data_IF_001391820975
#
_entry.id   IF_001391820975
#
_cell.length_a   1.000
_cell.length_b   1.000
_cell.length_c   1.000
_cell.angle_alpha   90.00
_cell.angle_beta   90.00
_cell.angle_gamma   90.00
#
_symmetry.space_group_name_H-M   'P 1'
#
loop_
_entity.id
_entity.type
_entity.pdbx_description
1 polymer ?
#
# COMPACT_ATOMS: atom_id res chain seq x y z
N UNK A 1 19.39 -17.13 -4.25
CA UNK A 1 18.89 -15.61 -4.60
C UNK A 1 18.56 -14.79 -3.52
N UNK A 2 19.06 -13.50 -3.41
CA UNK A 2 18.86 -12.23 -2.32
C UNK A 2 17.57 -11.97 -2.64
N UNK A 3 16.48 -12.41 -1.71
CA UNK A 3 15.29 -12.05 -1.84
C UNK A 3 15.04 -10.57 -1.38
N UNK A 4 14.06 -10.13 -1.92
CA UNK A 4 13.99 -8.25 -1.97
C UNK A 4 12.98 -8.27 -1.00
N UNK A 5 13.27 -6.65 -0.52
CA UNK A 5 12.41 -6.92 0.61
C UNK A 5 10.86 -6.35 -0.04
N UNK A 6 9.91 -7.26 1.10
CA UNK A 6 8.35 -6.92 0.88
C UNK A 6 8.26 -5.49 0.63
N UNK A 7 7.57 -4.82 -0.96
CA UNK A 7 6.88 -4.04 -0.46
C UNK A 7 5.56 -3.29 0.25
N UNK A 8 5.37 -2.88 0.82
CA UNK A 8 3.68 -2.34 1.68
C UNK A 8 3.33 -1.62 0.85
N UNK A 9 2.20 -1.59 -0.01
CA UNK A 9 1.58 -1.21 -1.07
C UNK A 9 0.29 -0.25 0.01
N UNK A 10 0.53 1.33 0.54
CA UNK A 10 -0.49 1.93 0.55
C UNK A 10 -2.15 2.22 0.04
N UNK A 11 -2.95 2.30 0.73
CA UNK A 11 -4.15 2.64 0.30
C UNK A 11 -4.38 3.55 -1.12
N UNK A 12 -3.53 5.15 -0.68
CA UNK A 12 -3.46 5.81 -1.86
C UNK A 12 -2.76 6.01 -2.94
N UNK A 13 -1.81 4.76 -2.84
CA UNK A 13 -1.08 4.73 -4.01
C UNK A 13 -1.99 3.79 -4.91
N UNK A 14 -2.94 2.56 -4.01
CA UNK A 14 -3.81 1.46 -5.08
C UNK A 14 -5.30 2.76 -5.87
N UNK A 15 -5.18 3.65 -5.31
CA UNK A 15 -6.26 4.35 -5.25
C UNK A 15 -6.08 5.44 -6.28
N UNK A 16 -4.76 6.03 -6.15
CA UNK A 16 -4.39 6.61 -7.14
C UNK A 16 -3.72 6.23 -8.81
N UNK A 17 -3.35 4.83 -8.80
CA UNK A 17 -3.27 4.00 -9.61
C UNK A 17 -4.33 3.69 -10.94
N UNK A 18 -5.40 3.79 -9.89
CA UNK A 18 -6.57 3.17 -10.60
C UNK A 18 -7.78 4.32 -11.01
N UNK A 19 -7.31 5.60 -10.44
CA UNK A 19 -7.58 6.86 -11.17
C UNK A 19 -6.95 7.36 -12.05
N UNK A 20 -5.57 7.00 -12.05
CA UNK A 20 -5.25 7.55 -13.50
C UNK A 20 -4.67 6.64 -14.34
N UNK A 21 -4.44 6.65 -15.89
CA UNK A 21 -4.00 5.71 -16.86
C UNK A 21 -2.38 5.93 -16.84
N UNK A 22 -2.04 5.56 -15.37
CA UNK A 22 -0.16 5.51 -15.33
C UNK A 22 -0.27 3.85 -15.22
N UNK A 23 0.43 3.81 -16.27
CA UNK A 23 1.22 2.25 -17.40
C UNK A 23 2.49 2.27 -16.24
N UNK A 24 2.72 3.08 -15.54
CA UNK A 24 3.83 2.77 -14.77
C UNK A 24 3.30 2.10 -13.38
N UNK A 25 2.09 2.04 -12.70
CA UNK A 25 2.29 0.74 -11.37
C UNK A 25 1.59 -0.58 -11.90
N UNK A 26 0.90 -0.62 -12.92
CA UNK A 26 0.40 -1.71 -13.38
C UNK A 26 1.53 -2.72 -14.16
N UNK A 27 2.45 -1.51 -14.49
CA UNK A 27 4.12 -2.15 -15.33
C UNK A 27 5.04 -2.92 -13.71
N UNK A 28 5.32 -1.91 -13.32
CA UNK A 28 5.59 -1.95 -11.68
C UNK A 28 5.10 -3.49 -10.81
N UNK A 29 3.65 -3.65 -11.03
CA UNK A 29 3.18 -4.66 -10.72
C UNK A 29 3.53 -6.06 -11.37
N UNK A 30 3.94 -5.89 -12.64
CA UNK A 30 3.25 -6.74 -13.55
C UNK A 30 4.88 -7.32 -14.20
N UNK A 31 5.40 -6.52 -14.21
CA UNK A 31 7.61 -6.68 -14.71
C UNK A 31 8.37 -7.18 -13.60
N UNK A 32 7.97 -6.09 -12.02
CA UNK A 32 8.80 -6.44 -11.50
C UNK A 32 9.06 -7.83 -10.49
N UNK A 33 10.00 -8.32 -9.95
CA UNK A 33 10.06 -9.28 -9.26
C UNK A 33 10.36 -8.73 -7.70
N UNK A 34 9.27 -7.78 -7.45
CA UNK A 34 8.87 -7.29 -5.85
C UNK A 34 7.58 -8.75 -5.38
N UNK A 35 7.82 -8.45 -4.24
CA UNK A 35 6.73 -9.06 -3.35
C UNK A 35 5.45 -8.29 -2.90
N UNK A 36 4.85 -7.96 -2.86
CA UNK A 36 3.51 -6.57 -2.60
C UNK A 36 2.69 -7.30 -1.56
N UNK A 37 2.52 -6.60 -0.63
CA UNK A 37 1.51 -6.46 0.04
C UNK A 37 0.53 -5.68 0.59
N UNK A 38 -0.18 -6.02 1.56
CA UNK A 38 -0.88 -4.72 1.66
C UNK A 38 -1.96 -5.45 2.99
N UNK A 39 -2.28 -4.44 3.48
CA UNK A 39 -3.54 -4.87 4.86
C UNK A 39 -4.72 -5.27 4.28
N UNK A 40 -5.76 -6.29 5.17
CA UNK A 40 -7.14 -7.01 4.60
C UNK A 40 -7.99 -6.10 4.29
N UNK A 41 -8.29 -4.94 5.32
CA UNK A 41 -9.14 -3.87 5.11
C UNK A 41 -8.70 -3.19 4.10
N UNK A 42 -7.73 -2.94 2.93
CA UNK A 42 -7.31 -1.87 2.03
C UNK A 42 -8.15 -3.02 0.91
N UNK A 43 -8.14 -3.96 0.78
CA UNK A 43 -9.29 -4.58 0.07
C UNK A 43 -10.42 -4.67 0.26
N UNK A 44 -11.18 -4.25 1.33
CA UNK A 44 -12.44 -4.10 1.89
C UNK A 44 -12.75 -2.83 1.48
N UNK A 45 -12.32 -1.62 1.49
CA UNK A 45 -12.27 -0.48 1.06
C UNK A 45 -12.20 -0.54 -0.44
N UNK A 46 -11.69 -0.33 -1.08
CA UNK A 46 -11.47 -1.12 -2.45
C UNK A 46 -12.58 -1.08 -2.67
N UNK A 47 -12.99 -1.94 -2.31
CA UNK A 47 -14.48 -2.72 -2.83
C UNK A 47 -15.66 -2.02 -2.43
N UNK A 48 -16.14 -1.25 -1.22
CA UNK A 48 -16.98 -0.05 -0.59
C UNK A 48 -16.85 1.08 -1.56
N UNK A 49 -15.26 1.42 -2.32
CA UNK A 49 -15.26 2.78 -2.97
C UNK A 49 -15.41 2.13 -4.27
N UNK A 50 -15.79 0.89 -5.16
CA UNK A 50 -16.00 0.96 -6.47
C UNK A 50 -16.68 1.55 -7.17
N UNK A 51 -18.26 1.99 -6.81
CA UNK A 51 -19.38 3.14 -7.28
C UNK A 51 -18.44 4.57 -7.10
N UNK A 52 -17.79 4.69 -6.50
CA UNK A 52 -17.24 6.22 -6.23
C UNK A 52 -15.98 6.18 -7.04
N UNK A 53 -15.38 5.06 -7.51
CA UNK A 53 -14.16 5.01 -8.53
C UNK A 53 -14.56 4.69 -9.58
N UNK A 54 -15.79 4.04 -10.16
CA UNK A 54 -16.22 4.29 -11.38
C UNK A 54 -16.59 6.26 -12.02
N UNK A 55 -16.75 6.86 -11.11
CA UNK A 55 -17.94 7.79 -11.27
C UNK A 55 -16.68 9.09 -11.11
N UNK A 56 -15.47 8.38 -10.64
CA UNK A 56 -14.39 9.83 -10.60
C UNK A 56 -13.36 9.14 -11.08
N UNK A 57 -12.86 8.17 -12.04
CA UNK A 57 -12.09 7.58 -13.15
C UNK A 57 -13.06 8.03 -14.45
N UNK A 58 -12.06 7.55 -15.59
CA UNK A 58 -12.62 7.67 -16.86
C UNK A 58 -13.01 6.02 -17.17
N UNK A 59 -12.57 5.40 -16.19
CA UNK A 59 -12.28 3.71 -16.66
C UNK A 59 -14.09 3.00 -16.44
N UNK A 60 -14.49 2.23 -17.60
CA UNK A 60 -15.45 1.08 -17.27
C UNK A 60 -15.66 0.00 -16.55
N UNK A 61 -16.71 -0.19 -16.38
CA UNK A 61 -16.49 -1.86 -14.94
C UNK A 61 -15.89 -2.95 -15.47
N UNK A 62 -15.73 -3.00 -16.73
CA UNK A 62 -14.76 -4.43 -16.98
C UNK A 62 -13.07 -3.97 -16.64
N UNK A 63 -12.66 -2.40 -17.06
CA UNK A 63 -11.37 -2.01 -17.09
C UNK A 63 -11.58 -2.20 -15.05
N UNK A 64 -12.21 -1.66 -14.18
CA UNK A 64 -11.67 -1.95 -12.98
C UNK A 64 -12.16 -3.45 -12.55
N UNK A 65 -12.76 -4.53 -13.33
CA UNK A 65 -12.38 -5.55 -12.68
C UNK A 65 -11.13 -6.65 -13.02
N UNK A 66 -10.72 -6.36 -14.35
CA UNK A 66 -9.90 -6.13 -14.65
C UNK A 66 -8.30 -5.58 -13.72
N UNK A 67 -8.72 -4.68 -13.23
CA UNK A 67 -7.77 -4.06 -12.52
C UNK A 67 -7.79 -4.88 -11.28
N UNK A 68 -8.83 -5.22 -10.67
CA UNK A 68 -8.91 -6.00 -9.79
C UNK A 68 -8.60 -7.66 -9.68
N UNK A 69 -8.64 -8.33 -10.68
CA UNK A 69 -8.07 -9.34 -10.89
C UNK A 69 -6.48 -9.51 -10.87
N UNK A 70 -5.96 -8.28 -11.17
CA UNK A 70 -4.42 -7.55 -11.16
C UNK A 70 -4.22 -7.97 -10.13
N UNK A 71 -4.30 -7.18 -9.45
CA UNK A 71 -4.56 -6.88 -7.50
C UNK A 71 -4.61 -7.98 -7.11
N UNK A 72 -5.75 -8.96 -7.03
CA UNK A 72 -5.49 -9.88 -6.74
C UNK A 72 -4.35 -11.28 -6.86
N UNK A 73 -3.87 -11.07 -7.95
CA UNK A 73 -3.09 -11.70 -8.30
C UNK A 73 -1.54 -11.91 -7.70
N UNK A 74 -0.80 -10.44 -7.64
CA UNK A 74 -0.27 -9.79 -7.59
C UNK A 74 0.45 -9.34 -6.60
N UNK A 75 -0.59 -8.75 -5.90
CA UNK A 75 -0.52 -8.41 -3.94
C UNK A 75 -0.66 -9.50 -3.01
N UNK A 76 0.00 -9.53 -2.29
CA UNK A 76 -0.48 -10.23 -0.78
C UNK A 76 -1.31 -10.04 -0.25
N UNK A 77 -2.02 -10.32 0.35
CA UNK A 77 -2.87 -10.11 1.63
C UNK A 77 -2.69 -10.24 2.67
N UNK A 78 -1.97 -9.73 3.98
CA UNK A 78 -2.06 -9.57 5.12
C UNK A 78 -3.16 -9.05 6.35
N UNK A 79 -3.41 -10.65 7.35
CA UNK A 79 -4.54 -10.31 8.03
C UNK A 79 -3.89 -8.93 9.30
N UNK A 80 -4.18 -8.20 9.54
CA UNK A 80 -3.50 -6.87 9.93
C UNK A 80 -3.91 -7.67 11.90
N UNK A 81 -4.75 -8.68 12.14
CA UNK A 81 -5.06 -8.74 13.77
C UNK A 81 -3.74 -10.49 13.66
N UNK A 82 -3.05 -10.48 12.66
CA UNK A 82 -2.03 -11.46 13.08
C UNK A 82 -0.44 -10.45 13.32
N UNK A 83 -0.79 -9.19 12.76
CA UNK A 83 0.38 -8.13 13.50
C UNK A 83 0.73 -8.63 14.91
N UNK A 84 1.97 -9.02 15.29
CA UNK A 84 2.50 -8.64 16.56
C UNK A 84 2.16 -7.17 17.45
N UNK A 85 1.41 -7.44 18.71
CA UNK A 85 0.95 -5.92 19.58
C UNK A 85 2.34 -5.18 19.04
N UNK A 86 3.78 -5.58 19.84
CA UNK A 86 4.35 -5.01 19.77
C UNK A 86 4.92 -4.09 18.94
N UNK A 87 5.38 -4.26 17.45
CA UNK A 87 5.24 -4.05 16.10
C UNK A 87 3.97 -3.02 16.11
N UNK A 88 2.44 -3.08 16.49
CA UNK A 88 1.70 -2.42 15.86
C UNK A 88 1.52 -1.16 16.82
N UNK A 89 1.99 -1.40 18.69
CA UNK A 89 2.24 -0.45 19.29
C UNK A 89 3.16 0.85 18.59
N UNK A 90 4.60 -0.20 18.52
CA UNK A 90 5.52 1.06 17.62
C UNK A 90 4.98 1.94 16.40
N UNK A 91 4.30 0.97 15.32
CA UNK A 91 3.65 1.63 14.35
C UNK A 91 2.49 2.91 15.26
N UNK A 92 2.20 2.94 15.93
CA UNK A 92 1.57 3.88 16.63
C UNK A 92 1.80 5.04 17.05
N UNK A 93 2.82 4.50 18.00
CA UNK A 93 4.18 5.80 18.11
C UNK A 93 4.52 6.59 17.27
N UNK A 94 4.86 6.32 16.28
CA UNK A 94 5.10 6.74 15.18
C UNK A 94 4.05 7.66 14.42
N UNK A 95 2.82 7.10 14.07
CA UNK A 95 1.43 7.93 13.37
C UNK A 95 1.22 8.83 14.49
N UNK A 96 0.62 8.68 15.43
CA UNK A 96 0.07 9.06 16.36
C UNK A 96 -0.13 10.89 15.83
N UNK A 97 1.18 11.65 16.00
CA UNK A 97 1.36 12.76 15.95
C UNK A 97 1.24 13.63 14.17
N UNK A 98 1.03 12.11 13.65
CA UNK A 98 1.15 12.75 11.55
C UNK A 98 -0.13 12.20 11.51
N UNK A 99 -0.78 11.03 11.58
CA UNK A 99 -1.66 10.95 10.82
C UNK A 99 -1.93 9.24 11.28
N UNK A 100 -2.75 8.97 12.68
CA UNK A 100 -2.90 7.63 13.25
C UNK A 100 -3.58 6.92 12.20
N UNK A 101 -4.48 7.15 11.36
CA UNK A 101 -5.14 6.22 10.24
C UNK A 101 -4.00 5.37 9.22
N UNK A 102 -2.22 5.36 9.17
CA UNK A 102 -1.77 4.93 8.45
C UNK A 102 -0.62 3.85 9.51
N UNK A 103 -1.48 4.23 10.83
CA UNK A 103 -0.50 2.57 11.82
C UNK A 103 -0.98 1.40 10.86
N UNK A 104 -1.79 1.08 10.69
CA UNK A 104 -1.85 -0.37 10.06
C UNK A 104 -0.60 -0.78 9.03
N UNK A 105 -0.24 -0.14 8.33
CA UNK A 105 0.67 -0.30 7.28
C UNK A 105 2.01 0.03 7.39
N UNK A 106 2.30 0.79 8.96
CA UNK A 106 3.25 1.10 9.25
C UNK A 106 3.81 -0.03 9.57
N UNK A 107 2.86 -0.67 10.61
CA UNK A 107 2.87 -1.79 11.53
C UNK A 107 3.16 -2.88 10.68
N UNK A 108 2.48 -3.51 9.47
CA UNK A 108 2.65 -4.21 8.34
C UNK A 108 4.13 -3.80 7.83
N UNK A 109 4.70 -2.70 7.71
CA UNK A 109 6.14 -2.46 7.57
C UNK A 109 7.18 -3.35 8.43
N UNK A 110 7.02 -2.83 9.65
CA UNK A 110 7.34 -3.69 10.75
C UNK A 110 7.77 -5.13 10.67
N UNK A 111 6.74 -5.20 10.90
CA UNK A 111 5.97 -6.70 10.89
C UNK A 111 6.71 -7.60 9.88
N UNK A 112 6.85 -7.45 8.43
CA UNK A 112 7.16 -8.29 6.93
C UNK A 112 8.99 -7.54 7.10
N UNK A 113 9.52 -6.68 7.84
CA UNK A 113 10.84 -6.34 7.65
C UNK A 113 11.02 -5.80 6.15
N UNK A 114 10.06 -4.64 5.69
CA UNK A 114 9.46 -4.39 4.62
C UNK A 114 10.07 -3.13 4.18
N UNK A 115 9.30 -2.69 3.31
CA UNK A 115 9.76 -1.27 2.78
C UNK A 115 8.31 -0.67 2.35
N UNK A 116 7.92 0.97 3.12
CA UNK A 116 6.15 1.38 2.77
C UNK A 116 6.51 1.81 1.55
N UNK A 117 5.50 1.72 0.53
CA UNK A 117 5.45 2.53 -0.51
C UNK A 117 3.88 3.31 -0.48
N UNK A 118 4.51 4.74 -0.29
CA UNK A 118 3.04 5.56 -0.02
C UNK A 118 3.47 7.07 -1.29
N UNK A 119 2.57 7.49 -1.46
CA UNK A 119 2.06 8.83 -2.01
C UNK A 119 2.21 9.84 -1.28
N UNK A 120 2.33 9.78 0.14
CA UNK A 120 1.73 10.54 1.07
C UNK A 120 3.09 11.82 1.36
N UNK A 121 2.82 12.56 1.50
CA UNK A 121 4.53 13.82 1.76
C UNK A 121 4.26 13.63 2.63
N UNK A 122 3.53 14.27 3.81
CA UNK A 122 3.58 14.80 5.06
C UNK A 122 3.74 13.15 5.95
N UNK A 123 3.13 12.49 5.67
CA UNK A 123 3.72 10.57 5.98
C UNK A 123 5.01 10.58 6.20
N UNK A 124 5.87 10.77 4.74
CA UNK A 124 7.00 10.43 4.84
C UNK A 124 7.69 11.42 5.70
N UNK A 125 7.92 12.71 5.88
CA UNK A 125 8.70 13.06 6.39
C UNK A 125 8.45 13.45 7.86
N UNK A 126 7.42 13.06 8.31
CA UNK A 126 7.00 12.86 9.42
C UNK A 126 8.31 11.68 9.77
N UNK A 127 7.55 10.61 9.09
CA UNK A 127 8.29 8.85 9.38
C UNK A 127 9.74 9.25 9.72
N UNK A 128 10.14 10.23 8.60
CA UNK A 128 11.52 9.98 8.68
C UNK A 128 12.38 10.81 9.29
N UNK A 129 11.50 12.40 9.99
CA UNK A 129 12.05 13.05 11.44
C UNK A 129 12.10 11.82 12.64
N UNK A 130 10.98 10.78 12.43
CA UNK A 130 11.00 10.10 13.70
C UNK A 130 11.65 8.80 13.60
N UNK A 131 12.66 8.59 12.82
CA UNK A 131 14.12 7.95 12.23
C UNK A 131 13.54 6.58 11.56
N UNK A 132 12.33 6.44 10.76
CA UNK A 132 11.48 5.29 10.16
C UNK A 132 12.26 5.45 8.30
N UNK A 133 13.14 4.73 8.03
CA UNK A 133 13.81 5.01 6.97
C UNK A 133 13.02 3.89 6.02
N UNK A 134 12.38 3.12 5.89
CA UNK A 134 12.33 1.98 5.59
C UNK A 134 10.46 2.54 4.28
N UNK A 135 11.03 3.14 3.49
CA UNK A 135 10.51 3.61 2.78
C UNK A 135 10.63 3.29 1.21
N UNK A 136 9.80 2.97 0.38
CA UNK A 136 10.18 2.54 -1.29
C UNK A 136 10.11 3.58 -2.09
N UNK A 137 10.46 3.95 -3.05
CA UNK A 137 10.48 4.78 -4.11
C UNK A 137 11.06 3.71 -5.35
N UNK A 138 9.98 3.77 -6.47
CA UNK A 138 9.93 3.40 -7.69
C UNK A 138 11.19 3.85 -8.43
N UNK A 139 12.31 3.35 -9.15
CA UNK A 139 12.67 4.31 -10.09
C UNK A 139 11.66 4.40 -10.74
N UNK A 140 12.01 5.94 -11.53
CA UNK A 140 11.17 6.21 -12.63
C UNK A 140 12.21 6.23 -14.05
#
# INVERSE_FOLDING_TARGET
>A
MIKKAPIIVDTNILFSTLLKEKASFSELLLSSNYDFFICEQVLVELFKRKEKILKASQLTEEEIIKIYQILLKRINLYKEDLILAENLATAYQLCQDIDETDTPHIALTIELDGLLWTGDKKLKEGLKRKGFVQLFEPNN
#
